data_IF_499881964586
#
_entry.id   IF_499881964586
#
_cell.length_a   1.000
_cell.length_b   1.000
_cell.length_c   1.000
_cell.angle_alpha   90.00
_cell.angle_beta   90.00
_cell.angle_gamma   90.00
#
_symmetry.space_group_name_H-M   'P 1'
#
loop_
_entity.id
_entity.type
_entity.pdbx_description
1 polymer ?
#
# COMPACT_ATOMS: atom_id res chain seq x y z
N UNK A 1 -4.04 18.29 23.36
CA UNK A 1 -4.29 18.15 22.13
C UNK A 1 -5.10 17.43 21.80
N UNK A 2 -6.04 16.93 20.37
CA UNK A 2 -7.01 16.26 20.54
C UNK A 2 -6.11 14.67 19.98
N UNK A 3 -6.97 13.33 20.31
CA UNK A 3 -6.07 12.24 20.30
C UNK A 3 -6.27 11.97 18.90
N UNK A 4 -5.59 11.74 17.92
CA UNK A 4 -5.79 11.72 16.17
C UNK A 4 -5.47 10.22 16.23
N UNK A 5 -5.79 8.97 17.22
CA UNK A 5 -5.56 7.51 16.83
C UNK A 5 -7.48 7.32 16.40
N UNK A 6 -8.27 7.71 16.41
CA UNK A 6 -9.45 7.38 15.63
C UNK A 6 -9.35 7.76 14.37
N UNK A 7 -8.80 8.73 13.95
CA UNK A 7 -8.70 9.53 12.68
C UNK A 7 -7.71 8.79 11.96
N UNK A 8 -6.52 8.37 12.62
CA UNK A 8 -5.59 7.51 12.02
C UNK A 8 -6.13 6.39 11.21
N UNK A 9 -6.78 5.52 12.61
CA UNK A 9 -7.12 4.68 12.07
C UNK A 9 -8.66 4.42 11.00
N UNK A 10 -9.06 5.09 11.24
CA UNK A 10 -9.88 5.33 9.69
C UNK A 10 -9.00 5.47 8.50
N UNK A 11 -8.08 6.38 8.38
CA UNK A 11 -7.16 6.39 7.21
C UNK A 11 -6.26 4.85 7.46
N UNK A 12 -6.13 4.64 7.69
CA UNK A 12 -5.42 3.25 7.96
C UNK A 12 -6.62 1.78 7.60
N UNK A 13 -7.61 1.92 7.75
CA UNK A 13 -8.58 0.82 7.43
C UNK A 13 -9.12 1.57 5.93
N UNK A 14 -9.51 2.45 5.32
CA UNK A 14 -9.72 3.17 4.63
C UNK A 14 -8.58 2.73 3.21
N UNK A 15 -7.27 2.75 3.78
CA UNK A 15 -5.98 2.49 2.56
C UNK A 15 -6.33 1.02 2.80
N UNK A 16 -5.99 0.33 3.73
CA UNK A 16 -5.30 -1.31 3.22
C UNK A 16 -7.09 -1.89 3.41
N UNK A 17 -7.82 -1.51 3.21
CA UNK A 17 -9.44 -2.21 2.52
C UNK A 17 -9.05 -1.84 0.64
N UNK A 18 -8.80 -0.75 0.57
CA UNK A 18 -8.17 -0.42 -1.14
C UNK A 18 -7.09 -1.18 -1.35
N UNK A 19 -6.20 -0.96 -0.77
CA UNK A 19 -4.65 -1.67 -0.98
C UNK A 19 -5.06 -3.20 -1.38
N UNK A 20 -6.41 -3.50 -0.57
CA UNK A 20 -5.86 -4.96 -0.66
C UNK A 20 -6.90 -5.49 -1.97
N UNK A 21 -7.37 -4.52 -2.28
CA UNK A 21 -8.06 -4.71 -3.74
C UNK A 21 -7.09 -4.45 -5.13
N UNK A 22 -6.22 -3.65 -4.48
CA UNK A 22 -5.41 -3.06 -5.58
C UNK A 22 -3.84 -4.13 -5.99
N UNK A 23 -3.66 -4.77 -4.67
CA UNK A 23 -2.78 -6.04 -5.08
C UNK A 23 -2.95 -7.35 -5.13
N UNK A 24 -4.07 -7.48 -4.33
CA UNK A 24 -4.14 -9.18 -4.04
C UNK A 24 -4.95 -9.95 -5.44
N UNK A 25 -5.80 -8.75 -6.25
CA UNK A 25 -6.65 -9.15 -7.62
C UNK A 25 -6.34 -8.52 -8.61
N UNK A 26 -4.85 -7.74 -8.39
CA UNK A 26 -3.90 -7.43 -9.49
C UNK A 26 -4.28 -8.64 -10.84
N UNK A 27 -3.21 -9.63 -10.95
CA UNK A 27 -3.28 -10.30 -11.26
C UNK A 27 -4.81 -11.14 -11.87
N UNK A 28 -5.57 -11.69 -11.19
CA UNK A 28 -6.90 -11.57 -11.41
C UNK A 28 -7.35 -10.68 -12.39
N UNK A 29 -7.32 -9.23 -12.55
CA UNK A 29 -8.21 -8.40 -13.08
C UNK A 29 -7.31 -8.48 -14.43
N UNK A 30 -5.90 -7.79 -14.48
CA UNK A 30 -5.12 -8.27 -15.53
C UNK A 30 -4.97 -9.00 -16.75
N UNK A 31 -5.30 -10.21 -16.14
CA UNK A 31 -5.75 -11.59 -16.98
C UNK A 31 -6.97 -11.56 -17.34
N UNK A 32 -8.19 -10.91 -16.60
CA UNK A 32 -9.31 -11.33 -17.34
C UNK A 32 -9.70 -10.36 -18.33
N UNK A 33 -8.87 -9.27 -18.65
CA UNK A 33 -8.90 -8.16 -19.83
C UNK A 33 -7.81 -8.35 -20.68
N UNK A 34 -7.46 -9.61 -20.99
CA UNK A 34 -6.91 -10.06 -21.75
C UNK A 34 -5.45 -10.29 -22.27
N UNK A 35 -4.61 -10.04 -20.97
CA UNK A 35 -3.19 -9.52 -20.91
C UNK A 35 -2.44 -11.14 -20.33
N UNK A 36 -1.11 -11.17 -20.69
CA UNK A 36 -0.59 -12.23 -20.92
C UNK A 36 0.07 -12.71 -19.46
N UNK A 37 0.54 -13.75 -18.44
CA UNK A 37 0.89 -13.75 -17.32
C UNK A 37 2.21 -13.31 -17.68
N UNK A 38 2.96 -13.34 -18.46
CA UNK A 38 4.18 -12.95 -18.95
C UNK A 38 4.49 -11.26 -18.58
N UNK A 39 3.24 -10.75 -19.77
CA UNK A 39 3.39 -9.19 -19.32
C UNK A 39 2.54 -8.90 -17.65
N UNK A 40 1.65 -9.45 -17.06
CA UNK A 40 1.26 -9.29 -15.57
C UNK A 40 2.42 -9.26 -14.87
N UNK A 41 3.40 -9.81 -14.96
CA UNK A 41 4.41 -10.36 -14.13
C UNK A 41 5.49 -9.18 -14.34
N UNK A 42 5.82 -8.58 -15.38
CA UNK A 42 6.39 -7.08 -15.90
C UNK A 42 5.81 -5.93 -15.13
N UNK A 43 4.28 -5.62 -15.33
CA UNK A 43 3.82 -4.72 -15.20
C UNK A 43 4.28 -4.60 -13.41
N UNK A 44 3.88 -5.73 -12.59
CA UNK A 44 3.87 -5.97 -10.97
C UNK A 44 5.41 -5.59 -10.91
N UNK A 45 6.37 -6.00 -11.46
CA UNK A 45 7.98 -5.79 -11.77
C UNK A 45 8.09 -4.27 -11.59
N UNK A 46 7.66 -3.78 -12.39
CA UNK A 46 7.57 -2.09 -12.92
C UNK A 46 7.41 -1.26 -11.84
N UNK A 47 6.16 -1.88 -11.50
CA UNK A 47 5.31 -1.33 -10.22
C UNK A 47 6.36 -1.24 -8.96
N UNK A 48 6.91 -2.10 -7.90
CA UNK A 48 7.45 -2.84 -7.74
C UNK A 48 8.76 -1.51 -7.36
N UNK A 49 10.02 -1.65 -8.68
CA UNK A 49 10.87 -1.44 -8.99
C UNK A 49 10.48 0.23 -8.95
N UNK A 50 9.48 0.84 -9.69
CA UNK A 50 9.31 2.35 -9.23
C UNK A 50 8.97 2.58 -7.93
N UNK A 51 8.42 2.18 -7.13
CA UNK A 51 7.97 2.45 -6.08
C UNK A 51 9.24 2.55 -5.04
N UNK A 52 10.24 1.72 -5.06
CA UNK A 52 11.35 1.31 -4.12
C UNK A 52 11.99 2.48 -4.68
N UNK A 53 11.86 2.79 -6.28
CA UNK A 53 13.11 3.93 -6.51
C UNK A 53 12.24 5.31 -6.20
N UNK A 54 11.24 5.40 -5.71
CA UNK A 54 9.89 6.88 -5.43
C UNK A 54 10.54 7.12 -4.19
N UNK A 55 10.63 6.36 -3.25
CA UNK A 55 10.14 5.94 -1.33
C UNK A 55 11.73 6.86 -1.19
N UNK A 56 12.60 6.76 -1.24
CA UNK A 56 13.48 7.52 -0.59
C UNK A 56 13.78 8.90 -1.25
N UNK A 57 13.58 9.19 -2.74
CA UNK A 57 13.37 10.20 -3.20
C UNK A 57 11.87 11.27 -2.38
N UNK A 58 11.03 10.83 -2.15
CA UNK A 58 9.87 11.11 -2.02
C UNK A 58 10.41 11.74 0.07
N UNK A 59 11.22 11.15 0.42
CA UNK A 59 11.29 10.79 2.00
C UNK A 59 12.49 12.23 1.95
N UNK A 60 13.32 11.88 1.31
CA UNK A 60 14.16 13.38 1.65
C UNK A 60 13.35 14.47 1.05
N UNK A 61 12.66 14.60 -0.17
CA UNK A 61 11.65 16.09 0.30
C UNK A 61 10.65 16.03 1.26
N UNK A 62 10.52 15.17 1.87
CA UNK A 62 9.38 15.59 3.19
C UNK A 62 10.31 15.89 3.80
N UNK A 63 11.86 15.35 4.47
CA UNK A 63 11.99 15.60 5.32
C UNK A 63 13.33 16.89 5.56
N UNK A 64 13.36 17.53 4.10
CA UNK A 64 13.58 18.78 3.42
C UNK A 64 13.19 20.02 3.71
N UNK A 65 11.68 19.72 3.45
CA UNK A 65 10.25 20.59 3.70
C UNK A 65 9.83 21.10 4.85
N UNK A 66 10.19 22.45 4.84
CA UNK A 66 9.56 23.57 5.65
C UNK A 66 8.50 23.62 6.74
N UNK A 67 7.26 22.99 5.73
CA UNK A 67 6.00 23.03 5.73
C UNK A 67 5.86 21.34 5.65
N UNK A 68 4.77 20.66 6.55
CA UNK A 68 3.98 19.51 6.34
C UNK A 68 3.72 18.70 5.13
N UNK A 69 4.90 18.59 4.53
CA UNK A 69 4.57 18.10 2.79
C UNK A 69 3.85 16.69 3.13
N UNK A 70 4.12 15.79 4.18
CA UNK A 70 3.53 14.52 3.87
C UNK A 70 2.62 14.06 3.73
N UNK A 71 1.16 14.88 4.23
CA UNK A 71 -0.59 14.72 4.01
C UNK A 71 -0.93 15.24 2.85
N UNK A 72 -0.11 16.02 1.97
CA UNK A 72 -0.19 16.62 0.92
C UNK A 72 0.49 15.39 -0.21
N UNK A 73 1.72 15.21 -0.34
CA UNK A 73 2.20 14.15 -0.88
C UNK A 73 0.89 12.67 -0.76
N UNK A 74 0.63 12.55 0.01
CA UNK A 74 -0.22 11.54 0.71
C UNK A 74 -2.14 11.37 -0.61
N UNK A 75 -2.02 13.01 -0.21
CA UNK A 75 -3.33 13.27 -1.17
C UNK A 75 -3.12 13.14 -1.86
N UNK A 76 -2.36 13.57 -3.12
CA UNK A 76 -1.64 13.47 -4.12
C UNK A 76 -1.54 12.07 -5.18
N UNK A 77 -0.97 11.17 -4.18
CA UNK A 77 -1.03 9.98 -4.39
C UNK A 77 -2.46 9.39 -4.56
N UNK A 78 -2.69 9.33 -3.67
CA UNK A 78 -4.70 9.08 -3.23
C UNK A 78 -5.53 9.45 -4.37
N UNK A 79 -5.19 10.82 -5.04
CA UNK A 79 -5.92 11.25 -6.32
C UNK A 79 -5.50 10.89 -7.21
N UNK A 80 -4.32 10.63 -7.60
CA UNK A 80 -3.48 9.48 -8.75
C UNK A 80 -4.29 8.59 -8.95
N UNK A 81 -4.01 7.48 -7.48
CA UNK A 81 -4.14 6.14 -7.84
C UNK A 81 -6.11 6.11 -8.02
N UNK A 82 -6.57 7.30 -7.37
CA UNK A 82 -8.21 6.78 -7.72
C UNK A 82 -8.68 7.38 -9.41
N UNK A 83 -7.92 8.25 -9.84
CA UNK A 83 -7.86 8.49 -11.35
C UNK A 83 -7.54 7.64 -12.23
N UNK A 84 -6.20 6.77 -11.85
CA UNK A 84 -5.90 5.67 -12.81
C UNK A 84 -6.74 4.22 -12.52
N UNK A 85 -7.08 4.03 -10.98
CA UNK A 85 -8.29 3.35 -11.20
C UNK A 85 -10.11 3.77 -12.11
N UNK A 86 -10.39 4.72 -11.98
CA UNK A 86 -10.96 5.79 -12.71
C UNK A 86 -11.14 4.92 -13.88
N UNK A 87 -10.01 5.17 -14.61
CA UNK A 87 -10.23 5.12 -16.14
C UNK A 87 -10.14 3.51 -16.80
N UNK A 88 -10.35 2.62 -15.72
CA UNK A 88 -10.57 1.35 -15.96
C UNK A 88 -11.86 1.29 -16.07
N UNK A 89 -12.71 1.79 -15.68
CA UNK A 89 -13.97 1.92 -15.83
C UNK A 89 -14.91 2.61 -17.14
N UNK A 90 -14.28 2.62 -18.03
CA UNK A 90 -14.51 3.09 -19.41
C UNK A 90 -14.38 1.97 -20.45
N UNK A 91 -15.51 1.76 -20.98
CA UNK A 91 -15.33 0.04 -21.72
C UNK A 91 -14.43 0.44 -22.87
N UNK A 92 -14.40 -0.93 -23.56
CA UNK A 92 -13.22 -1.17 -24.35
C UNK A 92 -11.83 -0.10 -24.87
N UNK A 93 -11.25 0.01 -23.95
CA UNK A 93 -10.02 0.68 -23.24
C UNK A 93 -9.00 0.22 -24.09
N UNK A 94 -7.92 0.37 -25.00
CA UNK A 94 -6.70 -0.58 -25.09
C UNK A 94 -5.72 -0.68 -24.10
N UNK A 95 -5.71 -1.96 -24.15
CA UNK A 95 -4.55 -2.81 -23.38
C UNK A 95 -3.46 -2.31 -22.95
N UNK A 96 -2.46 -1.42 -24.30
CA UNK A 96 -2.13 -0.58 -23.13
C UNK A 96 -2.05 0.23 -22.04
N UNK A 97 -3.03 0.93 -22.07
CA UNK A 97 -3.60 1.97 -20.93
C UNK A 97 -4.08 1.46 -19.93
N UNK A 98 -4.69 0.04 -20.01
CA UNK A 98 -5.22 -0.68 -18.78
C UNK A 98 -4.11 -1.09 -18.39
N UNK A 99 -2.96 -1.35 -19.05
CA UNK A 99 -1.64 -1.81 -18.32
C UNK A 99 -1.07 -0.28 -17.77
N UNK A 100 -0.69 0.45 -18.18
CA UNK A 100 -0.11 1.71 -17.95
C UNK A 100 -1.44 2.70 -16.97
N UNK A 101 -2.52 2.33 -16.65
CA UNK A 101 -3.14 3.05 -15.63
C UNK A 101 -3.48 1.75 -14.04
N UNK A 102 -3.04 0.81 -14.57
CA UNK A 102 -3.04 -0.39 -13.73
C UNK A 102 -1.64 -0.09 -13.11
N UNK A 103 -0.60 -0.30 -13.93
CA UNK A 103 0.80 0.42 -12.84
C UNK A 103 1.02 1.12 -12.28
N UNK A 104 0.53 2.37 -13.09
CA UNK A 104 0.43 4.06 -12.06
C UNK A 104 -0.56 4.17 -10.83
N UNK A 105 -1.55 3.50 -11.02
CA UNK A 105 -2.16 3.22 -10.02
C UNK A 105 -1.36 1.98 -8.37
N UNK A 106 -0.85 1.17 -9.12
CA UNK A 106 -0.48 0.21 -7.92
C UNK A 106 1.07 0.80 -7.39
N UNK A 107 1.60 1.11 -7.96
CA UNK A 107 3.17 1.96 -7.80
C UNK A 107 2.75 2.93 -6.78
N UNK A 108 1.83 3.96 -7.35
CA UNK A 108 1.02 4.90 -6.19
C UNK A 108 0.68 4.69 -4.73
N UNK A 109 0.02 3.10 -4.57
CA UNK A 109 -0.58 2.70 -3.31
C UNK A 109 0.74 1.91 -2.72
N UNK A 110 2.12 1.33 -3.57
CA UNK A 110 2.95 0.75 -3.03
C UNK A 110 3.78 2.01 -2.45
N UNK A 111 3.65 2.95 -2.61
CA UNK A 111 4.61 4.46 -2.68
C UNK A 111 4.17 5.07 -1.53
N UNK A 112 2.58 4.94 -1.18
CA UNK A 112 2.12 5.21 -0.09
C UNK A 112 1.96 4.80 1.44
N UNK A 113 2.33 3.48 1.28
CA UNK A 113 2.68 2.27 2.35
C UNK A 113 3.47 3.23 3.48
N UNK A 114 5.13 2.99 3.06
CA UNK A 114 5.69 3.67 4.13
C UNK A 114 5.75 5.29 4.54
N UNK A 115 5.03 5.64 3.40
CA UNK A 115 4.67 7.30 3.85
C UNK A 115 3.19 7.43 4.80
N UNK A 116 2.27 6.70 5.02
CA UNK A 116 1.56 6.35 5.49
C UNK A 116 1.87 6.01 7.17
N UNK A 117 3.44 5.29 7.39
CA UNK A 117 4.00 4.53 8.31
C UNK A 117 4.44 6.27 8.79
N UNK A 118 5.18 6.66 8.27
CA UNK A 118 5.76 8.38 8.36
C UNK A 118 4.73 9.13 9.28
N UNK A 119 3.95 9.41 8.71
CA UNK A 119 2.67 9.83 8.93
C UNK A 119 2.75 9.70 10.71
N UNK A 120 2.33 8.94 11.12
CA UNK A 120 2.34 8.65 12.84
C UNK A 120 3.25 8.96 13.58
N UNK A 121 4.41 8.66 13.30
CA UNK A 121 5.88 9.31 13.92
C UNK A 121 5.56 11.09 13.62
N UNK A 122 5.31 11.22 12.51
CA UNK A 122 5.56 13.02 12.23
C UNK A 122 4.48 13.32 13.07
N UNK A 123 3.32 12.82 13.52
CA UNK A 123 2.20 13.71 14.24
C UNK A 123 2.78 13.20 16.06
N UNK A 124 3.37 11.88 16.40
CA UNK A 124 3.98 11.56 17.64
C UNK A 124 4.74 12.49 18.24
N UNK A 125 5.78 13.34 16.99
CA UNK A 125 7.16 14.17 16.98
C UNK A 125 6.59 15.42 17.33
N UNK A 126 5.01 15.88 16.60
CA UNK A 126 4.79 16.86 17.03
C UNK A 126 3.54 17.07 17.93
N UNK A 127 3.73 15.96 19.08
CA UNK A 127 2.94 16.15 20.51
C UNK A 127 1.45 15.38 20.09
N UNK A 128 1.15 15.03 19.12
CA UNK A 128 -0.21 14.28 19.72
C UNK A 128 -0.10 13.02 19.79
N UNK A 129 -1.38 12.81 20.61
CA UNK A 129 -1.28 11.24 20.57
C UNK A 129 -1.87 10.45 19.82
N UNK A 130 -0.99 9.31 19.18
CA UNK A 130 -1.41 8.24 18.04
C UNK A 130 -1.11 6.98 19.08
N UNK A 131 -2.12 6.19 18.48
CA UNK A 131 -1.78 4.72 18.83
C UNK A 131 -1.18 3.82 17.77
N UNK A 132 -0.06 3.79 16.70
CA UNK A 132 0.55 3.25 15.95
C UNK A 132 -0.07 1.38 16.23
N UNK A 133 -0.07 0.58 17.22
CA UNK A 133 -0.67 -0.80 17.41
C UNK A 133 -1.67 -1.15 16.57
N UNK A 134 -2.88 0.07 17.40
CA UNK A 134 -3.92 -0.18 17.04
C UNK A 134 -4.63 0.41 16.27
N UNK A 135 -4.16 1.39 15.40
CA UNK A 135 -4.40 1.37 14.21
C UNK A 135 -4.09 0.64 12.81
N UNK A 136 -2.83 -0.06 13.34
CA UNK A 136 -2.25 -1.16 12.07
C UNK A 136 -3.03 -2.17 12.24
N UNK A 137 -3.38 -2.50 13.56
CA UNK A 137 -4.25 -3.74 13.63
C UNK A 137 -5.21 -3.45 12.92
N UNK A 138 -5.83 -2.12 13.28
CA UNK A 138 -7.34 -2.45 11.95
C UNK A 138 -7.06 -2.34 10.66
N UNK A 139 -5.96 -1.69 10.12
CA UNK A 139 -5.40 -1.77 8.62
C UNK A 139 -5.34 -3.45 8.71
N UNK A 140 -4.77 -4.19 9.23
CA UNK A 140 -5.03 -5.82 8.55
C UNK A 140 -6.29 -6.13 8.80
N UNK A 141 -7.06 -5.94 9.61
CA UNK A 141 -8.59 -6.36 9.99
C UNK A 141 -8.94 -5.63 8.33
N UNK A 142 -8.97 -4.66 8.49
CA UNK A 142 -10.10 -4.29 6.96
C UNK A 142 -9.29 -4.94 5.96
N UNK A 143 -7.79 -5.56 5.69
CA UNK A 143 -7.46 -6.10 4.63
C UNK A 143 -7.97 -7.37 4.46
N UNK A 144 -8.20 -8.01 5.83
CA UNK A 144 -9.04 -9.59 5.98
C UNK A 144 -10.36 -9.39 5.15
N UNK A 145 -11.25 -8.57 6.12
CA UNK A 145 -12.86 -8.22 5.67
C UNK A 145 -12.70 -7.92 3.94
N UNK A 146 -11.66 -6.96 3.46
CA UNK A 146 -11.66 -6.64 2.19
C UNK A 146 -11.36 -7.42 0.68
N UNK A 147 -10.40 -8.21 1.33
CA UNK A 147 -10.02 -9.41 0.63
C UNK A 147 -11.14 -10.33 0.49
N UNK A 148 -11.70 -10.81 1.36
CA UNK A 148 -13.26 -11.80 1.41
C UNK A 148 -14.13 -11.13 0.91
N UNK A 149 -14.72 -9.98 0.77
CA UNK A 149 -15.50 -9.11 -0.08
C UNK A 149 -15.16 -9.19 -1.09
N UNK A 150 -14.36 -8.66 -1.81
CA UNK A 150 -13.59 -8.58 -2.27
C UNK A 150 -13.37 -10.06 -3.45
N UNK A 151 -13.04 -10.85 -2.90
CA UNK A 151 -13.63 -12.36 -3.26
C UNK A 151 -14.82 -12.82 -3.40
N UNK A 152 -15.79 -12.64 -3.23
CA UNK A 152 -17.36 -13.16 -2.98
C UNK A 152 -17.68 -11.88 -4.11
N UNK A 153 -17.91 -10.35 -4.09
CA UNK A 153 -18.22 -10.00 -5.21
C UNK A 153 -17.57 -10.22 -6.86
N UNK A 154 -16.07 -10.69 -7.08
CA UNK A 154 -15.45 -10.72 -8.39
C UNK A 154 -16.37 -11.73 -8.46
N UNK A 155 -16.42 -13.03 -7.71
CA UNK A 155 -17.20 -14.47 -8.31
C UNK A 155 -18.69 -14.43 -8.88
N UNK A 156 -19.15 -13.42 -7.69
CA UNK A 156 -20.63 -13.52 -8.48
C UNK A 156 -21.00 -12.36 -9.22
N UNK A 157 -20.22 -10.70 -9.37
CA UNK A 157 -20.94 -9.37 -9.51
C UNK A 157 -19.75 -9.37 -10.64
N UNK A 158 -18.72 -9.34 -10.49
CA UNK A 158 -17.14 -9.42 -11.57
C UNK A 158 -16.55 -8.53 -11.21
N UNK A 159 -15.77 -8.19 -12.31
CA UNK A 159 -14.71 -7.27 -12.08
C UNK A 159 -14.92 -5.51 -11.61
N UNK A 160 -16.03 -5.30 -12.69
CA UNK A 160 -16.56 -4.15 -12.44
C UNK A 160 -17.27 -3.74 -11.34
N UNK A 161 -17.44 -4.38 -10.50
CA UNK A 161 -17.63 -4.19 -8.81
C UNK A 161 -16.88 -4.04 -8.17
N UNK A 162 -15.96 -4.84 -8.29
CA UNK A 162 -14.24 -5.15 -7.49
C UNK A 162 -13.92 -3.03 -7.70
N UNK A 163 -13.54 -2.96 -9.06
CA UNK A 163 -13.29 -1.57 -8.83
C UNK A 163 -14.17 -0.36 -8.12
N UNK A 164 -15.34 -0.71 -8.75
CA UNK A 164 -16.33 0.55 -7.86
C UNK A 164 -16.21 0.30 -6.22
N UNK A 165 -15.83 -0.77 -5.45
CA UNK A 165 -15.82 -0.72 -4.16
C UNK A 165 -14.20 -0.18 -4.00
N UNK A 166 -13.24 -0.59 -4.66
CA UNK A 166 -12.22 -0.36 -4.52
C UNK A 166 -11.68 1.47 -4.99
N UNK A 167 -12.32 2.35 -5.91
CA UNK A 167 -12.83 3.35 -5.56
C UNK A 167 -13.39 4.22 -4.16
N UNK A 168 -14.65 3.80 -3.99
CA UNK A 168 -15.62 4.07 -3.13
C UNK A 168 -14.66 3.84 -1.50
N UNK A 169 -13.34 2.73 -1.25
CA UNK A 169 -12.54 2.93 -0.26
C UNK A 169 -11.70 4.28 -0.41
N UNK A 170 -11.06 3.81 -1.99
CA UNK A 170 -10.21 4.99 -2.12
C UNK A 170 -10.50 6.35 -1.68
N UNK A 171 -11.79 6.69 -2.41
CA UNK A 171 -12.44 8.29 -1.91
C UNK A 171 -12.71 8.63 -0.38
N UNK A 172 -13.16 7.47 0.13
CA UNK A 172 -13.10 8.04 1.59
C UNK A 172 -11.54 7.87 2.54
N UNK A 173 -10.31 7.39 1.45
CA UNK A 173 -8.99 7.45 2.03
C UNK A 173 -8.85 8.97 1.78
N UNK A 174 -9.30 9.75 1.05
CA UNK A 174 -8.89 10.68 0.55
C UNK A 174 -9.86 11.46 1.43
N UNK A 175 -10.80 11.89 1.90
CA UNK A 175 -11.44 12.06 2.38
C UNK A 175 -11.13 12.09 3.90
N UNK A 176 -10.58 10.99 4.40
CA UNK A 176 -10.18 11.37 5.95
C UNK A 176 -8.47 11.65 5.66
N UNK A 177 -7.70 11.91 4.87
CA UNK A 177 -6.61 12.44 4.68
C UNK A 177 -6.62 14.06 4.98
N UNK A 178 -7.98 14.42 4.11
CA UNK A 178 -7.80 15.92 3.83
C UNK A 178 -7.87 16.66 5.32
N UNK A 179 -9.04 15.74 6.22
CA UNK A 179 -9.08 16.31 7.44
C UNK A 179 -7.90 16.24 8.47
N UNK A 180 -6.61 16.24 8.44
CA UNK A 180 -5.48 16.24 9.40
C UNK A 180 -5.25 17.77 9.88
N UNK A 181 -4.37 18.16 10.85
CA UNK A 181 -4.32 19.44 11.03
C UNK A 181 -3.34 19.79 10.32
N UNK A 182 -3.01 20.90 9.75
CA UNK A 182 -2.18 21.89 9.29
C UNK A 182 -0.99 21.85 10.31
N UNK A 183 0.36 20.95 10.58
CA UNK A 183 1.30 21.02 11.25
C UNK A 183 2.39 22.07 10.57
N UNK A 184 2.91 22.68 11.71
CA UNK A 184 4.28 23.57 11.40
C UNK A 184 5.41 22.15 11.73
N UNK A 185 5.83 22.40 11.33
CA UNK A 185 7.11 21.19 11.51
C UNK A 185 8.01 22.35 12.73
N UNK A 186 7.94 21.81 13.51
CA UNK A 186 8.97 22.22 15.13
C UNK A 186 10.41 23.22 14.05
N UNK A 187 11.41 23.88 14.50
CA UNK A 187 12.30 24.07 13.62
C UNK A 187 12.89 22.94 14.56
N UNK A 188 14.17 22.92 13.34
CA UNK A 188 14.72 21.43 13.51
C UNK A 188 15.78 22.30 14.47
N UNK A 189 15.34 21.68 15.87
CA UNK A 189 16.77 21.47 17.13
C UNK A 189 18.19 21.07 16.20
N UNK A 190 19.26 22.26 16.35
CA UNK A 190 20.49 21.55 15.74
C UNK A 190 20.56 20.59 15.48
N UNK A 191 20.39 20.40 13.95
CA UNK A 191 20.97 19.06 13.57
C UNK A 191 22.23 18.90 12.83
N UNK A 192 23.35 18.46 14.38
CA UNK A 192 24.38 18.42 13.87
C UNK A 192 24.46 17.14 12.58
N UNK A 193 25.31 18.29 11.95
CA UNK A 193 25.68 17.82 10.32
C UNK A 193 25.87 16.35 11.03
N UNK A 194 25.60 15.53 10.54
CA UNK A 194 25.23 13.79 10.83
C UNK A 194 26.29 13.93 9.55
N UNK A 195 27.09 13.61 9.43
CA UNK A 195 28.24 13.10 8.40
C UNK A 195 27.97 12.54 7.56
N UNK A 196 27.24 12.43 5.90
CA UNK A 196 26.69 12.06 4.96
C UNK A 196 27.60 10.19 5.01
N UNK A 197 27.23 9.61 5.73
CA UNK A 197 27.99 8.12 6.06
C UNK A 197 27.59 7.55 4.65
N UNK A 198 28.85 7.27 3.89
CA UNK A 198 28.40 7.03 2.15
C UNK A 198 28.22 5.73 2.33
N UNK A 199 26.89 5.61 1.56
CA UNK A 199 26.37 4.02 1.68
C UNK A 199 27.34 2.96 1.43
N UNK A 200 28.35 3.07 0.17
CA UNK A 200 29.67 1.78 1.00
C UNK A 200 30.19 2.21 2.00
N UNK A 201 30.06 2.60 3.19
CA UNK A 201 31.03 2.62 4.46
C UNK A 201 29.87 1.89 5.25
N UNK A 202 28.77 2.76 5.21
CA UNK A 202 27.75 1.60 6.09
C UNK A 202 27.46 0.25 6.09
N UNK A 203 27.29 -0.25 4.56
CA UNK A 203 27.44 -1.54 4.18
C UNK A 203 28.87 -2.60 4.98
N UNK A 204 29.80 -1.81 4.98
CA UNK A 204 31.08 -2.32 5.73
C UNK A 204 31.24 -2.26 7.05
N UNK A 205 30.56 -1.24 7.76
CA UNK A 205 30.55 -1.15 9.08
C UNK A 205 28.90 -1.56 9.91
N UNK A 206 28.05 -2.21 9.46
CA UNK A 206 27.32 -3.12 10.20
C UNK A 206 26.86 -4.28 9.00
N UNK A 207 28.16 -5.38 8.75
CA UNK A 207 27.16 -6.56 8.10
C UNK A 207 26.43 -7.19 8.17
N UNK A 208 26.17 -7.31 9.53
CA UNK A 208 24.84 -8.20 10.27
C UNK A 208 23.87 -8.04 10.06
N UNK A 209 23.60 -6.19 10.31
CA UNK A 209 22.15 -5.92 9.70
C UNK A 209 22.23 -5.88 8.20
N UNK A 210 23.02 -5.73 7.56
CA UNK A 210 22.91 -6.16 5.79
C UNK A 210 22.59 -7.25 5.45
N UNK A 211 23.49 -8.48 6.45
CA UNK A 211 22.78 -9.82 6.33
C UNK A 211 20.98 -10.23 6.41
N UNK A 212 20.69 -9.21 7.55
CA UNK A 212 19.31 -9.70 8.18
C UNK A 212 18.40 -8.59 6.96
N UNK A 213 18.71 -7.60 6.77
CA UNK A 213 18.24 -6.94 5.59
C UNK A 213 17.75 -7.86 4.50
N UNK A 214 18.91 -8.41 3.69
CA UNK A 214 19.06 -9.61 2.84
C UNK A 214 17.80 -10.85 3.03
N UNK A 215 18.19 -11.39 4.60
CA UNK A 215 17.16 -12.54 4.56
C UNK A 215 15.89 -12.14 4.58
N UNK A 216 15.26 -11.11 5.15
CA UNK A 216 14.17 -10.18 4.87
C UNK A 216 13.87 -10.10 3.84
N UNK A 217 14.51 -9.28 2.81
CA UNK A 217 13.98 -9.58 1.27
C UNK A 217 13.70 -10.41 1.03
N UNK A 218 14.54 -11.53 1.17
CA UNK A 218 14.57 -13.21 0.38
C UNK A 218 13.11 -13.53 0.82
N UNK A 219 12.58 -13.43 2.23
CA UNK A 219 11.53 -13.31 2.77
C UNK A 219 10.34 -13.00 2.03
N UNK A 220 10.16 -11.51 1.98
CA UNK A 220 9.32 -10.55 1.39
C UNK A 220 9.08 -10.97 -0.34
N UNK A 221 10.34 -11.08 -0.79
CA UNK A 221 9.83 -11.79 -2.49
C UNK A 221 8.98 -13.13 -2.08
N UNK A 222 9.45 -14.26 -1.51
CA UNK A 222 8.60 -15.25 -1.79
C UNK A 222 7.13 -15.24 -1.33
N UNK A 223 7.08 -14.60 -0.29
CA UNK A 223 5.37 -13.79 0.65
C UNK A 223 4.80 -13.32 -1.15
N UNK A 224 5.39 -12.15 -1.53
CA UNK A 224 4.70 -11.48 -2.73
C UNK A 224 4.44 -12.46 -3.70
N UNK A 225 5.74 -13.38 -4.04
CA UNK A 225 5.23 -14.59 -5.32
C UNK A 225 4.27 -15.40 -4.99
N UNK A 226 3.70 -15.73 -3.65
CA UNK A 226 3.26 -16.35 -3.20
C UNK A 226 1.24 -16.30 -3.67
N UNK A 227 1.46 -14.32 -3.21
CA UNK A 227 0.68 -13.63 -3.33
C UNK A 227 -0.12 -13.62 -4.45
N UNK A 228 0.73 -12.90 -5.33
CA UNK A 228 0.35 -12.53 -6.79
C UNK A 228 0.39 -13.73 -7.39
N UNK A 229 0.96 -15.20 -7.54
CA UNK A 229 -0.43 -16.18 -8.36
C UNK A 229 -1.06 -17.27 -7.07
N UNK A 230 -1.45 -16.61 -6.43
CA UNK A 230 -2.11 -17.30 -5.74
C UNK A 230 -3.78 -17.88 -6.58
N UNK A 231 -4.33 -16.88 -7.38
CA UNK A 231 -5.29 -17.02 -7.86
C UNK A 231 -4.75 -18.41 -9.43
N UNK A 232 -3.94 -18.04 -10.11
CA UNK A 232 -2.86 -19.12 -10.82
C UNK A 232 -3.17 -20.86 -10.29
N UNK A 233 -2.76 -20.65 -8.62
CA UNK A 233 -2.46 -22.17 -8.32
C UNK A 233 -3.92 -22.35 -7.46
N UNK A 234 -5.02 -21.39 -6.94
CA UNK A 234 -5.93 -21.44 -6.95
C UNK A 234 -7.05 -22.11 -8.19
N UNK A 235 -7.12 -21.58 -9.12
CA UNK A 235 -7.62 -22.02 -10.25
C UNK A 235 -7.04 -23.21 -11.21
N UNK A 236 -5.81 -23.80 -10.90
CA UNK A 236 -5.38 -24.70 -11.09
C UNK A 236 -5.76 -25.96 -10.53
N UNK A 237 -6.31 -26.00 -9.21
CA UNK A 237 -7.28 -26.79 -8.15
C UNK A 237 -8.61 -26.77 -8.30
N UNK A 238 -9.16 -26.11 -9.29
CA UNK A 238 -10.73 -26.00 -9.50
C UNK A 238 -11.36 -24.78 -8.95
N UNK A 239 -10.35 -24.20 -7.92
CA UNK A 239 -11.02 -23.10 -7.25
C UNK A 239 -12.05 -21.90 -8.22
N UNK A 240 -11.85 -20.71 -7.43
CA UNK A 240 -12.71 -19.74 -7.90
C UNK A 240 -11.72 -18.17 -7.00
N UNK A 241 -12.53 -17.23 -7.60
CA UNK A 241 -11.93 -15.65 -6.74
C UNK A 241 -12.05 -15.58 -5.14
N UNK A 242 -13.57 -16.52 -4.66
CA UNK A 242 -13.76 -16.24 -3.88
C UNK A 242 -13.22 -17.28 -2.76
N UNK A 243 -12.48 -18.69 -3.16
CA UNK A 243 -11.09 -19.13 -2.45
C UNK A 243 -10.21 -18.56 -2.60
N UNK A 244 -9.63 -17.70 -3.16
CA UNK A 244 -8.70 -16.45 -2.77
C UNK A 244 -8.96 -15.77 -2.04
N UNK A 245 -9.89 -15.14 -2.25
CA UNK A 245 -10.39 -13.77 -0.94
C UNK A 245 -10.40 -14.52 0.36
N UNK A 246 -10.88 -15.62 0.94
CA UNK A 246 -11.21 -16.62 1.67
C UNK A 246 -9.37 -17.39 2.49
N UNK A 247 -8.68 -17.50 1.41
CA UNK A 247 -7.35 -17.77 2.05
C UNK A 247 -6.82 -16.43 2.24
N UNK A 248 -6.55 -15.42 1.44
CA UNK A 248 -6.17 -13.94 2.15
C UNK A 248 -6.67 -13.49 3.51
N UNK A 249 -8.08 -13.50 3.67
CA UNK A 249 -9.06 -13.67 4.67
C UNK A 249 -8.26 -14.05 5.94
N UNK A 250 -8.38 -15.60 6.39
CA UNK A 250 -7.62 -16.48 6.52
C UNK A 250 -5.91 -15.92 7.40
N UNK A 251 -5.64 -16.06 5.95
CA UNK A 251 -4.18 -15.29 6.39
C UNK A 251 -3.79 -14.04 7.56
N UNK A 252 -4.23 -13.00 6.90
CA UNK A 252 -4.78 -11.38 7.53
C UNK A 252 -5.37 -11.56 9.04
N UNK A 253 -6.23 -12.63 8.93
CA UNK A 253 -6.66 -13.09 10.05
C UNK A 253 -5.92 -13.21 11.50
N UNK A 254 -4.84 -14.48 11.44
CA UNK A 254 -3.92 -14.87 11.62
C UNK A 254 -3.14 -13.62 12.10
N UNK A 255 -2.82 -12.76 11.25
CA UNK A 255 -1.38 -11.80 11.98
C UNK A 255 -2.11 -10.75 12.00
N UNK A 256 -3.71 -10.28 12.46
CA UNK A 256 -4.27 -9.08 12.77
C UNK A 256 -3.68 -9.22 14.21
N UNK A 257 -4.22 -10.46 15.06
CA UNK A 257 -3.65 -10.01 16.71
C UNK A 257 -2.13 -10.08 17.05
N UNK A 258 -0.80 -10.32 16.35
CA UNK A 258 0.35 -10.43 16.65
C UNK A 258 0.37 -8.86 16.53
N UNK A 259 0.17 -8.18 15.36
CA UNK A 259 -0.02 -6.39 15.38
C UNK A 259 -0.59 -5.98 16.49
N UNK A 260 -1.79 -6.01 17.02
CA UNK A 260 -2.39 -5.73 18.13
C UNK A 260 -1.26 -5.67 19.13
N UNK A 261 -0.59 -7.23 19.75
CA UNK A 261 0.01 -7.20 20.90
C UNK A 261 1.41 -6.83 20.70
N UNK A 262 1.92 -6.36 19.72
CA UNK A 262 3.33 -5.93 19.91
C UNK A 262 3.36 -4.91 19.04
#
# INVERSE_FOLDING_TARGET
MKNLTPRYSLTQFTFWAAYSGTTAFATTYLLDQGLSSGTVGVLLALSGIGSCLAQPVLAARVDRAKEFLLTKILLGLSVLCFSCFSLLLIPKLPQALIAASYTVGLWSSDVMVPLLNALCVSFRQAGYPVNYGAARGIGSTATAISSLVLGFVIARLGMTWMLLLLLLTRCLCIFSLMGYPKLQKPEPAIQEIQDSCSLSRFFWQYPRYCLTLLGIAFLGMFLAMTENYLIAIVSALGGNSSHVGTALFLSSLVTAPVIFFF
#
